data_IF_756066518617
#
_entry.id   IF_756066518617
#
_cell.length_a   1.000
_cell.length_b   1.000
_cell.length_c   1.000
_cell.angle_alpha   90.00
_cell.angle_beta   90.00
_cell.angle_gamma   90.00
#
_symmetry.space_group_name_H-M   'P 1'
#
loop_
_entity.id
_entity.type
_entity.pdbx_description
1 polymer ?
#
# COMPACT_ATOMS: atom_id res chain seq x y z
N UNK A 1 20.21 -12.32 9.17
CA UNK A 1 19.19 -11.87 8.54
C UNK A 1 18.17 -13.10 8.53
N UNK A 2 16.35 -12.60 7.89
CA UNK A 2 15.94 -13.60 8.11
C UNK A 2 15.72 -14.64 6.77
N UNK A 3 16.35 -14.52 5.64
CA UNK A 3 16.34 -14.90 4.66
C UNK A 3 14.93 -14.81 3.54
N UNK A 4 14.48 -13.37 3.65
CA UNK A 4 14.13 -12.99 2.81
C UNK A 4 13.86 -12.63 1.50
N UNK A 5 12.79 -13.66 0.26
CA UNK A 5 12.81 -12.79 -0.74
C UNK A 5 11.64 -12.14 -1.31
N UNK A 6 11.65 -10.78 -1.55
CA UNK A 6 10.50 -9.90 -1.65
C UNK A 6 9.90 -9.13 -0.65
N UNK A 7 10.12 -9.17 1.19
CA UNK A 7 9.85 -8.79 1.93
C UNK A 7 10.94 -7.91 2.53
N UNK A 8 11.00 -7.12 1.62
CA UNK A 8 12.42 -5.74 1.98
C UNK A 8 11.75 -4.33 2.55
N UNK A 9 10.77 -4.97 3.52
CA UNK A 9 9.78 -3.33 3.86
C UNK A 9 9.32 -3.82 5.19
N UNK A 10 9.02 -2.86 5.80
CA UNK A 10 8.47 -2.96 7.43
C UNK A 10 7.46 -3.74 7.46
N UNK A 11 5.95 -3.18 6.86
CA UNK A 11 4.37 -3.70 6.95
C UNK A 11 3.84 -3.53 5.91
N UNK A 12 4.60 -3.33 4.25
CA UNK A 12 3.42 -2.85 3.36
C UNK A 12 2.31 -4.33 3.25
N UNK A 13 2.36 -5.45 3.84
CA UNK A 13 1.30 -6.31 3.50
C UNK A 13 -0.18 -5.67 4.37
N UNK A 14 0.19 -5.02 5.03
CA UNK A 14 -0.72 -4.12 6.30
C UNK A 14 -1.30 -3.62 5.17
N UNK A 15 -0.94 -2.41 4.56
CA UNK A 15 -1.42 -1.21 3.77
C UNK A 15 -2.21 -2.10 2.08
N UNK A 16 -1.66 -3.25 1.76
CA UNK A 16 -2.33 -4.23 0.64
C UNK A 16 -3.90 -5.03 1.20
N UNK A 17 -3.69 -5.65 2.50
CA UNK A 17 -4.86 -5.95 2.95
C UNK A 17 -5.76 -5.30 3.34
N UNK A 18 -5.21 -4.18 4.00
CA UNK A 18 -6.51 -2.93 4.39
C UNK A 18 -7.35 -2.49 3.06
N UNK A 19 -6.55 -2.28 2.28
CA UNK A 19 -7.16 -1.65 0.68
C UNK A 19 -7.83 -2.60 -0.28
N UNK A 20 -7.14 -4.26 -0.26
CA UNK A 20 -7.79 -5.20 -1.00
C UNK A 20 -9.30 -5.56 -0.50
N UNK A 21 -9.50 -5.49 1.40
CA UNK A 21 -10.40 -6.03 1.74
C UNK A 21 -12.00 -5.17 1.78
N UNK A 22 -11.59 -3.81 1.44
CA UNK A 22 -12.18 -2.37 1.91
C UNK A 22 -12.69 -2.21 0.17
N UNK A 23 -11.93 -2.40 -1.10
CA UNK A 23 -12.29 -2.19 -2.13
C UNK A 23 -12.63 -3.34 -3.43
N UNK A 24 -12.64 -4.52 -2.34
CA UNK A 24 -13.16 -5.66 -3.35
C UNK A 24 -12.05 -6.71 -3.78
N UNK A 25 -10.80 -6.39 -3.74
CA UNK A 25 -9.97 -7.47 -4.27
C UNK A 25 -9.78 -8.73 -3.61
N UNK A 26 -9.11 -9.93 -3.97
CA UNK A 26 -8.80 -10.87 -3.40
C UNK A 26 -7.62 -10.84 -2.16
N UNK A 27 -7.88 -10.67 -0.92
CA UNK A 27 -6.93 -10.31 -0.21
C UNK A 27 -5.89 -12.00 -0.23
N UNK A 28 -6.48 -13.32 -0.85
CA UNK A 28 -4.81 -14.08 -0.61
C UNK A 28 -4.35 -13.39 -1.71
N UNK A 29 -4.41 -12.70 -2.88
CA UNK A 29 -3.20 -12.11 -3.24
C UNK A 29 -2.23 -11.15 -2.06
N UNK A 30 -2.58 -10.81 -1.45
CA UNK A 30 -1.33 -10.29 -0.66
C UNK A 30 0.12 -10.58 -0.25
N UNK A 31 0.00 -11.97 -0.38
CA UNK A 31 1.18 -12.92 -0.62
C UNK A 31 1.80 -12.28 -1.67
N UNK A 32 1.67 -12.76 -2.89
CA UNK A 32 2.70 -11.61 -3.99
C UNK A 32 2.43 -10.40 -4.14
N UNK A 33 0.93 -9.49 -3.89
CA UNK A 33 1.31 -8.16 -4.02
C UNK A 33 2.10 -7.31 -2.73
N UNK A 34 2.16 -7.80 -2.02
CA UNK A 34 2.88 -7.44 -0.95
C UNK A 34 4.54 -7.28 -0.70
N UNK A 35 5.02 -7.72 -2.06
CA UNK A 35 6.40 -7.79 -2.06
C UNK A 35 6.83 -6.37 -2.50
N UNK A 36 7.68 -5.95 -1.73
CA UNK A 36 8.06 -4.61 -1.86
C UNK A 36 9.30 -4.39 -1.46
N UNK A 37 10.39 -3.66 -1.71
CA UNK A 37 11.19 -2.89 -1.28
C UNK A 37 11.56 -1.19 -0.90
N UNK A 38 11.41 -1.06 0.47
CA UNK A 38 11.83 0.41 1.01
C UNK A 38 13.00 0.79 0.81
N UNK A 39 13.35 1.81 0.29
CA UNK A 39 14.88 2.39 0.29
C UNK A 39 14.38 4.00 0.86
N UNK A 40 15.55 4.49 1.38
CA UNK A 40 15.76 5.66 2.07
C UNK A 40 17.15 6.58 2.20
N UNK A 41 17.23 7.36 1.58
CA UNK A 41 18.15 8.55 1.52
C UNK A 41 18.26 9.89 2.24
N UNK A 42 19.44 10.40 3.10
CA UNK A 42 19.51 11.84 2.77
C UNK A 42 19.67 12.53 1.62
N UNK A 43 18.92 13.54 1.74
CA UNK A 43 18.68 14.49 0.57
C UNK A 43 18.35 15.81 1.15
N UNK A 44 18.61 16.70 -0.27
CA UNK A 44 18.95 18.14 -0.42
C UNK A 44 20.05 18.82 -0.55
N UNK A 45 20.32 19.88 -0.45
CA UNK A 45 21.16 20.86 -0.01
C UNK A 45 21.94 20.80 1.23
N UNK A 46 21.61 20.40 2.36
CA UNK A 46 22.50 20.18 3.68
C UNK A 46 21.86 18.47 4.23
N UNK A 47 21.49 17.53 3.54
CA UNK A 47 21.05 16.71 3.75
C UNK A 47 19.87 16.00 4.94
N UNK A 48 19.15 17.07 5.28
CA UNK A 48 18.49 16.72 6.29
C UNK A 48 16.99 16.41 5.46
N UNK A 49 16.79 15.93 4.03
CA UNK A 49 15.45 15.87 3.72
C UNK A 49 15.88 14.18 3.69
N UNK A 50 14.82 13.78 3.54
CA UNK A 50 14.13 12.08 3.76
C UNK A 50 13.43 12.02 2.29
N UNK A 51 14.55 11.41 1.78
CA UNK A 51 14.36 10.60 0.14
C UNK A 51 13.88 9.26 0.68
N UNK A 52 12.43 8.77 0.37
CA UNK A 52 12.03 7.59 0.48
C UNK A 52 11.60 7.03 -1.06
N UNK A 53 11.54 5.73 -1.27
CA UNK A 53 11.08 5.11 -2.34
C UNK A 53 10.18 4.13 -1.77
N UNK A 54 9.26 3.14 -2.35
CA UNK A 54 8.56 1.53 -2.38
C UNK A 54 8.69 1.16 -3.95
N UNK A 55 9.25 -0.10 -4.10
CA UNK A 55 9.35 -0.49 -5.00
C UNK A 55 8.32 -1.83 -5.20
N UNK A 56 7.13 -2.01 -5.87
CA UNK A 56 6.38 -2.87 -5.99
C UNK A 56 6.01 -3.95 -7.17
N UNK A 57 6.79 -4.88 -7.17
CA UNK A 57 6.86 -5.72 -8.96
C UNK A 57 5.72 -6.40 -9.33
N UNK A 58 4.83 -6.61 -8.64
CA UNK A 58 3.59 -7.68 -8.17
C UNK A 58 2.60 -8.06 -7.90
N UNK A 59 2.05 -6.43 -7.93
CA UNK A 59 0.74 -5.84 -6.86
C UNK A 59 -0.71 -6.42 -8.52
N UNK A 60 -0.98 -7.52 -7.61
CA UNK A 60 -2.39 -7.87 -8.28
C UNK A 60 -3.76 -7.40 -8.22
N UNK A 61 -4.42 -6.62 -8.70
CA UNK A 61 -5.94 -6.12 -8.61
C UNK A 61 -6.41 -5.63 -9.88
N UNK A 62 -7.75 -5.28 -9.65
CA UNK A 62 -8.47 -5.03 -10.36
C UNK A 62 -9.86 -3.84 -9.97
N UNK A 63 -10.47 -2.98 -11.47
CA UNK A 63 -11.55 -2.56 -10.90
C UNK A 63 -12.69 -2.79 -11.41
N UNK A 64 -12.99 -3.63 -12.43
CA UNK A 64 -13.98 -4.82 -12.58
C UNK A 64 -14.01 -6.44 -12.37
N UNK A 65 -15.00 -7.37 -12.10
CA UNK A 65 -15.33 -8.35 -11.55
C UNK A 65 -14.77 -8.69 -10.19
N UNK A 66 -15.16 -9.83 -9.68
CA UNK A 66 -15.07 -10.24 -8.34
C UNK A 66 -15.75 -9.34 -7.32
N UNK A 67 -15.06 -9.35 -6.08
CA UNK A 67 -15.53 -8.72 -4.78
C UNK A 67 -16.07 -6.91 -5.55
N UNK A 68 -15.43 -6.57 -6.54
CA UNK A 68 -16.05 -5.08 -7.01
C UNK A 68 -17.25 -4.93 -7.52
N UNK A 69 -17.67 -6.04 -8.02
CA UNK A 69 -19.14 -5.84 -7.85
C UNK A 69 -20.07 -5.61 -7.11
N UNK A 70 -19.85 -5.69 -5.55
CA UNK A 70 -20.31 -5.65 -4.39
C UNK A 70 -20.72 -3.47 -4.12
N UNK A 71 -21.81 -3.94 -3.77
CA UNK A 71 -22.05 -2.11 -3.40
C UNK A 71 -21.72 -1.17 -2.41
N UNK A 72 -20.85 -1.76 -1.76
CA UNK A 72 -19.86 -1.25 -0.11
C UNK A 72 -18.62 -0.98 -1.15
N UNK A 73 -18.35 -2.03 -1.70
CA UNK A 73 -16.70 -2.57 -1.92
C UNK A 73 -16.48 -1.29 -3.07
N UNK A 74 -17.62 -1.14 -4.69
CA UNK A 74 -17.91 0.12 -5.06
C UNK A 74 -17.68 1.07 -4.44
N UNK A 75 -18.31 1.55 -3.52
CA UNK A 75 -18.16 2.90 -2.74
C UNK A 75 -16.81 3.06 -2.73
N UNK A 76 -15.98 1.85 -1.98
CA UNK A 76 -14.86 2.63 -1.85
C UNK A 76 -13.80 2.86 -2.85
N UNK A 77 -14.05 1.83 -4.22
CA UNK A 77 -13.84 2.30 -5.49
C UNK A 77 -13.92 3.93 -6.09
N UNK A 78 -14.97 3.87 -5.68
CA UNK A 78 -15.73 5.35 -6.25
C UNK A 78 -15.20 6.37 -5.01
N UNK A 79 -14.69 6.49 -3.95
CA UNK A 79 -13.64 7.44 -3.07
C UNK A 79 -12.72 7.32 -3.52
N UNK A 80 -12.02 6.89 -4.19
CA UNK A 80 -10.53 6.81 -5.03
C UNK A 80 -10.94 7.00 -6.47
N UNK A 81 -12.34 7.45 -6.80
CA UNK A 81 -12.33 7.97 -8.94
C UNK A 81 -11.98 6.85 -9.66
N UNK A 82 -12.04 5.41 -9.06
CA UNK A 82 -11.60 4.41 -10.14
C UNK A 82 -12.35 3.45 -10.06
N UNK A 83 -13.57 3.23 -9.80
CA UNK A 83 -14.47 2.26 -9.50
C UNK A 83 -15.10 1.39 -11.43
N UNK A 84 -15.11 0.69 -11.26
CA UNK A 84 -15.84 0.09 -12.80
C UNK A 84 -14.39 0.43 -13.70
N UNK A 85 -14.80 -0.43 -15.17
CA UNK A 85 -14.02 0.01 -16.56
C UNK A 85 -13.57 1.19 -16.82
N UNK A 86 -12.52 2.11 -17.18
CA UNK A 86 -12.25 3.40 -17.56
C UNK A 86 -12.69 3.24 -19.34
N UNK A 87 -14.04 3.95 -19.90
CA UNK A 87 -14.45 4.10 -21.06
C UNK A 87 -13.47 4.45 -22.20
N UNK A 88 -12.58 5.58 -21.41
CA UNK A 88 -11.85 6.31 -22.27
C UNK A 88 -10.50 5.39 -23.09
N UNK A 89 -9.67 4.91 -21.68
CA UNK A 89 -8.51 3.68 -21.60
C UNK A 89 -9.14 2.40 -21.06
N UNK A 90 -9.10 1.78 -21.68
CA UNK A 90 -9.20 0.60 -20.98
C UNK A 90 -7.85 -0.09 -19.83
N UNK A 91 -7.75 -0.30 -18.64
CA UNK A 91 -6.85 -0.62 -17.73
C UNK A 91 -6.54 0.65 -17.06
N UNK A 92 -6.79 2.11 -17.41
CA UNK A 92 -6.42 2.99 -16.07
C UNK A 92 -6.61 2.95 -14.90
N UNK A 93 -8.15 3.18 -14.82
CA UNK A 93 -8.66 2.61 -13.26
C UNK A 93 -7.99 1.57 -12.71
N UNK A 94 -7.67 0.20 -13.15
CA UNK A 94 -6.59 -0.53 -12.54
C UNK A 94 -5.43 0.05 -12.08
N UNK A 95 -4.47 0.83 -13.42
CA UNK A 95 -3.44 1.40 -12.70
C UNK A 95 -3.05 2.39 -12.02
N UNK A 96 -4.24 3.22 -11.80
CA UNK A 96 -4.30 4.33 -10.69
C UNK A 96 -4.85 3.64 -9.48
N UNK A 97 -5.01 2.62 -9.15
CA UNK A 97 -5.70 1.73 -8.23
C UNK A 97 -4.12 1.08 -7.54
N UNK A 98 -3.78 0.59 -8.19
CA UNK A 98 -2.41 0.31 -8.16
C UNK A 98 -1.19 1.49 -7.43
N UNK A 99 -1.22 2.55 -8.18
CA UNK A 99 -0.70 3.66 -7.85
C UNK A 99 -1.12 4.05 -6.63
N UNK A 100 -2.05 4.37 -5.80
CA UNK A 100 -2.73 4.66 -4.65
C UNK A 100 -2.31 3.62 -3.93
N UNK A 101 -2.13 2.27 -3.85
CA UNK A 101 -1.83 1.26 -3.17
C UNK A 101 -0.06 1.20 -2.72
N UNK A 102 0.33 1.19 -3.38
CA UNK A 102 2.06 2.16 -3.54
C UNK A 102 2.22 3.25 -2.59
N UNK A 103 1.72 4.10 -3.08
CA UNK A 103 1.72 5.29 -2.33
C UNK A 103 0.79 5.39 -0.70
N UNK A 104 -0.11 4.36 -0.70
CA UNK A 104 -0.33 4.35 0.46
C UNK A 104 0.80 3.22 1.28
N UNK A 105 1.35 2.31 0.78
CA UNK A 105 2.45 1.47 1.10
C UNK A 105 3.44 2.69 1.99
N UNK A 106 4.13 3.71 1.21
CA UNK A 106 4.73 4.34 1.50
C UNK A 106 4.63 5.40 2.26
N UNK A 107 3.03 5.64 2.41
CA UNK A 107 3.35 6.62 3.79
C UNK A 107 2.87 5.53 4.67
N UNK A 108 2.56 4.75 5.15
CA UNK A 108 2.56 3.77 5.90
C UNK A 108 4.32 3.36 6.37
N UNK A 109 4.77 2.92 5.31
CA UNK A 109 6.32 2.34 5.88
C UNK A 109 7.24 3.88 6.53
N UNK A 110 6.89 4.98 5.95
CA UNK A 110 7.24 6.58 6.67
C UNK A 110 6.69 6.28 7.97
N UNK A 111 5.73 6.23 8.39
CA UNK A 111 5.00 6.26 9.61
C UNK A 111 5.57 5.47 10.12
N UNK A 112 5.48 3.69 10.16
CA UNK A 112 6.23 3.13 11.08
C UNK A 112 8.03 3.06 11.85
N UNK A 113 8.40 3.38 10.38
CA UNK A 113 9.66 3.72 10.16
C UNK A 113 10.36 4.79 11.54
N UNK A 114 9.57 5.92 11.19
CA UNK A 114 9.41 6.72 12.17
C UNK A 114 9.30 6.66 13.50
N UNK A 115 8.04 5.82 13.92
CA UNK A 115 7.72 5.35 15.19
C UNK A 115 8.87 4.53 15.43
N UNK A 116 9.16 3.73 15.11
CA UNK A 116 10.83 2.78 14.93
C UNK A 116 11.64 3.17 15.57
N UNK A 117 11.96 4.41 14.69
CA UNK A 117 13.62 5.02 14.92
C UNK A 117 13.07 6.07 16.17
N UNK A 118 11.80 6.31 16.54
CA UNK A 118 11.81 6.91 18.01
C UNK A 118 11.22 6.40 19.12
N UNK A 119 11.36 5.27 18.98
CA UNK A 119 11.15 4.20 20.19
C UNK A 119 9.24 4.70 20.54
N UNK A 120 8.22 5.19 19.71
CA UNK A 120 7.02 5.21 20.23
C UNK A 120 5.93 4.13 19.42
N UNK A 121 6.43 2.86 19.07
CA UNK A 121 5.61 2.14 18.37
C UNK A 121 4.59 1.48 19.72
N UNK A 122 5.23 1.19 20.75
CA UNK A 122 5.22 0.56 22.31
C UNK A 122 4.15 1.74 22.05
N UNK A 123 4.15 2.49 22.52
CA UNK A 123 3.18 3.77 22.97
C UNK A 123 2.07 3.64 22.61
N UNK A 124 2.32 3.84 20.85
CA UNK A 124 1.26 4.28 20.17
C UNK A 124 0.17 2.96 19.95
N UNK A 125 0.73 2.12 19.91
CA UNK A 125 0.25 0.29 20.28
C UNK A 125 -0.65 0.49 21.54
N UNK A 126 -0.07 0.43 22.32
CA UNK A 126 -1.12 0.68 23.97
C UNK A 126 -2.20 2.12 24.26
N UNK A 127 -2.13 2.93 23.12
CA UNK A 127 -3.18 3.55 22.99
C UNK A 127 -4.09 3.53 22.02
N UNK A 128 -3.98 2.86 21.11
CA UNK A 128 -5.07 2.43 19.84
C UNK A 128 -5.42 1.17 19.85
N UNK A 129 -4.30 -0.28 20.16
CA UNK A 129 -4.63 -1.52 20.18
C UNK A 129 -4.43 -1.54 21.51
N UNK A 130 -3.79 -1.46 22.35
CA UNK A 130 -4.35 -2.19 23.59
C UNK A 130 -2.90 -1.86 24.26
#
# INVERSE_FOLDING_TARGET
MAGSIGGFNAHAANLVAAIYIACGQDPAQSVGSSNCITLMEASGPTGEDLYITCTMPSIELGTVGGGTSLGPQQACLQMLGVQGACQECPGDNARQLARVVCATVLAGELSLMSALAAGHLVKSHMIHNR
#
